data_IF_626959581223
#
_entry.id   IF_626959581223
#
_cell.length_a   1.000
_cell.length_b   1.000
_cell.length_c   1.000
_cell.angle_alpha   90.00
_cell.angle_beta   90.00
_cell.angle_gamma   90.00
#
_symmetry.space_group_name_H-M   'P 1'
#
loop_
_entity.id
_entity.type
_entity.pdbx_description
1 polymer ?
#
# COMPACT_ATOMS: atom_id res chain seq x y z
N UNK A 1 -22.54 -15.00 -58.88
CA UNK A 1 -23.54 -14.93 -57.72
C UNK A 1 -23.58 -14.13 -56.80
N UNK A 2 -23.29 -12.36 -56.85
CA UNK A 2 -24.08 -11.30 -57.16
C UNK A 2 -25.01 -11.06 -56.58
N UNK A 3 -24.96 -10.30 -55.42
CA UNK A 3 -25.93 -8.99 -55.10
C UNK A 3 -25.20 -8.10 -53.80
N UNK A 4 -24.83 -7.39 -54.11
CA UNK A 4 -24.96 -5.91 -54.39
C UNK A 4 -25.83 -5.34 -53.01
N UNK A 5 -25.96 -4.75 -52.08
CA UNK A 5 -26.47 -3.23 -51.51
C UNK A 5 -25.45 -2.31 -51.01
N UNK A 6 -25.23 -1.40 -51.92
CA UNK A 6 -24.53 0.00 -51.35
C UNK A 6 -25.47 0.96 -50.93
N UNK A 7 -25.24 1.89 -49.86
CA UNK A 7 -25.75 2.81 -49.20
C UNK A 7 -24.59 4.11 -48.70
N UNK A 8 -24.35 4.98 -49.83
CA UNK A 8 -23.87 6.32 -50.01
C UNK A 8 -23.08 6.91 -48.80
N UNK A 9 -21.85 7.51 -48.75
CA UNK A 9 -21.27 8.37 -48.58
C UNK A 9 -21.79 9.60 -49.19
N UNK A 10 -22.07 10.58 -48.73
CA UNK A 10 -21.60 11.88 -48.98
C UNK A 10 -21.02 12.85 -47.94
N UNK A 11 -19.57 13.14 -48.43
CA UNK A 11 -18.81 14.20 -48.06
C UNK A 11 -19.37 15.53 -48.34
N UNK A 12 -19.49 16.03 -46.67
CA UNK A 12 -18.80 17.23 -47.73
C UNK A 12 -18.35 18.27 -46.36
N UNK A 13 -17.08 19.30 -46.55
CA UNK A 13 -15.91 19.24 -45.32
C UNK A 13 -16.49 20.92 -45.08
N UNK A 14 -15.28 20.79 -44.09
CA UNK A 14 -14.77 22.42 -43.86
C UNK A 14 -15.71 22.88 -42.74
N UNK A 15 -15.49 22.89 -41.14
CA UNK A 15 -14.78 23.97 -40.61
C UNK A 15 -14.87 24.09 -39.31
N UNK A 16 -13.69 24.69 -38.81
CA UNK A 16 -13.24 24.78 -37.17
C UNK A 16 -14.02 24.80 -36.40
N UNK A 17 -14.32 23.83 -35.18
CA UNK A 17 -14.39 24.62 -33.89
C UNK A 17 -12.95 23.76 -32.71
N UNK A 18 -12.74 24.20 -31.44
CA UNK A 18 -11.91 23.17 -30.82
C UNK A 18 -13.34 23.55 -29.67
N UNK A 19 -13.61 21.77 -29.27
CA UNK A 19 -14.28 21.73 -28.24
C UNK A 19 -13.73 21.52 -26.66
N UNK A 20 -13.39 22.59 -26.32
CA UNK A 20 -13.47 22.60 -24.84
C UNK A 20 -14.33 22.78 -24.21
N UNK A 21 -14.68 21.52 -23.54
CA UNK A 21 -15.90 21.48 -22.83
C UNK A 21 -15.54 21.38 -21.25
N UNK A 22 -15.84 22.98 -20.52
CA UNK A 22 -15.33 22.86 -19.06
C UNK A 22 -17.18 22.65 -18.17
N UNK A 23 -17.24 21.57 -17.96
CA UNK A 23 -18.03 21.04 -17.17
C UNK A 23 -17.77 21.64 -15.61
N UNK A 24 -18.87 23.28 -15.84
CA UNK A 24 -19.05 23.87 -14.48
C UNK A 24 -20.08 23.57 -13.64
N UNK A 25 -20.09 22.76 -12.96
CA UNK A 25 -20.84 22.44 -11.75
C UNK A 25 -21.31 23.48 -10.63
N UNK A 26 -21.48 24.94 -10.74
CA UNK A 26 -22.44 25.07 -10.34
C UNK A 26 -23.99 25.40 -10.79
N UNK A 27 -24.84 24.46 -10.62
CA UNK A 27 -25.95 25.40 -10.11
C UNK A 27 -27.06 24.88 -9.74
N UNK A 28 -27.29 25.01 -7.76
CA UNK A 28 -28.32 24.61 -7.28
C UNK A 28 -28.09 25.02 -5.63
N UNK A 29 -27.85 25.94 -5.48
CA UNK A 29 -28.01 26.66 -3.73
C UNK A 29 -28.21 28.33 -4.51
N UNK A 30 -29.78 27.91 -4.53
CA UNK A 30 -30.92 29.60 -4.50
C UNK A 30 -31.71 29.20 -3.83
N UNK A 31 -32.34 28.68 -3.02
CA UNK A 31 -33.97 28.75 -2.44
C UNK A 31 -33.77 29.91 -1.55
N UNK A 32 -34.36 31.43 -1.62
CA UNK A 32 -34.14 32.76 -1.12
C UNK A 32 -35.91 32.19 -0.37
N UNK A 33 -35.71 31.18 0.83
CA UNK A 33 -37.19 32.08 1.54
C UNK A 33 -36.94 32.80 2.67
N UNK A 34 -37.60 34.06 2.55
CA UNK A 34 -37.96 34.80 3.44
C UNK A 34 -38.71 34.33 4.39
N UNK A 35 -38.52 34.27 5.76
CA UNK A 35 -38.51 34.32 7.05
C UNK A 35 -38.60 35.46 7.95
N UNK A 36 -39.57 36.27 8.37
CA UNK A 36 -39.78 37.45 8.86
C UNK A 36 -39.93 36.44 9.96
N UNK A 37 -38.88 36.75 11.35
CA UNK A 37 -39.21 36.40 12.28
C UNK A 37 -38.55 37.45 13.53
N UNK A 38 -39.60 38.10 14.59
CA UNK A 38 -39.22 38.43 15.39
C UNK A 38 -37.96 38.36 16.37
N UNK A 39 -37.58 39.54 17.05
CA UNK A 39 -36.56 39.88 17.96
C UNK A 39 -36.98 38.86 19.41
N UNK A 40 -36.53 37.61 19.55
CA UNK A 40 -36.20 37.40 21.18
C UNK A 40 -34.90 37.10 21.65
N UNK A 41 -34.06 37.07 22.75
CA UNK A 41 -33.11 38.22 23.23
C UNK A 41 -31.89 36.97 23.63
N UNK A 42 -30.57 37.12 23.21
CA UNK A 42 -29.59 36.20 23.16
C UNK A 42 -29.14 35.20 24.14
N UNK A 43 -30.17 34.04 23.75
CA UNK A 43 -29.17 32.78 24.63
C UNK A 43 -27.35 32.51 23.94
N UNK A 44 -26.82 32.62 25.00
CA UNK A 44 -25.21 31.88 23.88
C UNK A 44 -25.40 30.71 23.57
N UNK A 45 -25.30 30.69 22.37
CA UNK A 45 -25.14 29.76 21.34
C UNK A 45 -23.65 29.57 21.13
N UNK A 46 -23.04 28.92 21.71
CA UNK A 46 -21.75 28.50 21.65
C UNK A 46 -21.45 27.98 19.86
N UNK A 47 -21.50 29.32 19.09
CA UNK A 47 -21.08 28.64 18.04
C UNK A 47 -20.20 27.79 17.56
N UNK A 48 -20.56 26.68 17.59
CA UNK A 48 -19.43 25.34 16.86
C UNK A 48 -18.91 26.38 15.71
N UNK A 49 -17.93 26.10 15.68
CA UNK A 49 -17.08 27.22 13.99
C UNK A 49 -17.32 25.40 13.24
N UNK A 50 -17.60 25.85 12.09
CA UNK A 50 -18.06 24.58 10.79
C UNK A 50 -16.82 23.71 10.59
N UNK A 51 -15.72 24.24 10.85
CA UNK A 51 -14.42 23.16 11.03
C UNK A 51 -14.62 22.06 12.03
N UNK A 52 -15.24 22.19 13.12
CA UNK A 52 -16.15 21.16 13.97
C UNK A 52 -16.73 20.70 13.50
N UNK A 53 -18.27 21.06 12.95
CA UNK A 53 -19.32 20.03 12.23
C UNK A 53 -19.73 19.37 11.30
N UNK A 54 -17.71 19.42 10.64
CA UNK A 54 -17.38 18.71 9.45
C UNK A 54 -16.07 17.67 9.40
N UNK A 55 -15.83 17.16 10.50
CA UNK A 55 -14.92 16.13 10.82
C UNK A 55 -15.55 14.91 9.88
N UNK A 56 -14.58 14.37 9.32
CA UNK A 56 -14.24 13.39 8.68
C UNK A 56 -14.19 11.94 10.03
N UNK A 57 -15.47 10.94 9.83
CA UNK A 57 -15.67 9.99 10.70
C UNK A 57 -14.53 8.62 10.21
N UNK A 58 -13.88 8.37 11.44
CA UNK A 58 -13.07 7.31 10.85
C UNK A 58 -13.37 5.80 11.56
N UNK A 59 -14.68 5.82 11.75
CA UNK A 59 -15.73 4.60 12.04
C UNK A 59 -15.50 3.52 11.24
N UNK A 60 -15.93 3.49 10.22
CA UNK A 60 -15.29 2.82 9.41
C UNK A 60 -14.33 2.17 9.07
N UNK A 61 -13.49 2.78 9.09
CA UNK A 61 -12.06 2.53 8.49
C UNK A 61 -11.24 1.84 10.24
N UNK A 62 -11.94 2.01 11.07
CA UNK A 62 -11.46 1.31 12.30
C UNK A 62 -11.77 -0.19 12.34
N UNK A 63 -13.31 -0.17 11.72
CA UNK A 63 -14.10 -1.18 11.36
C UNK A 63 -13.35 -2.07 10.49
N UNK A 64 -13.34 -1.95 9.51
CA UNK A 64 -12.27 -2.56 8.02
C UNK A 64 -11.30 -2.70 8.70
N UNK A 65 -10.43 -2.26 9.79
CA UNK A 65 -9.27 -2.89 9.95
C UNK A 65 -9.48 -4.24 10.78
N UNK A 66 -10.28 -3.83 11.58
CA UNK A 66 -10.47 -4.65 12.93
C UNK A 66 -11.11 -6.05 12.39
N UNK A 67 -12.19 -5.87 11.28
CA UNK A 67 -13.00 -6.85 10.85
C UNK A 67 -11.83 -7.67 9.45
N UNK A 68 -11.33 -6.51 8.86
CA UNK A 68 -10.57 -7.44 7.72
C UNK A 68 -9.45 -7.56 8.47
N UNK A 69 -8.83 -7.37 9.22
CA UNK A 69 -7.28 -8.05 9.59
C UNK A 69 -7.57 -9.07 10.16
N UNK A 70 -8.89 -9.35 11.05
CA UNK A 70 -9.37 -10.92 11.57
C UNK A 70 -9.61 -11.60 10.91
N UNK A 71 -10.49 -11.46 9.72
CA UNK A 71 -10.61 -12.42 8.40
C UNK A 71 -9.51 -12.82 7.81
N UNK A 72 -8.87 -12.16 7.60
CA UNK A 72 -7.49 -12.38 6.99
C UNK A 72 -6.58 -13.67 7.85
N UNK A 73 -6.41 -13.04 9.15
CA UNK A 73 -5.98 -13.98 9.96
C UNK A 73 -6.03 -15.29 10.17
N UNK A 74 -7.80 -15.22 10.29
CA UNK A 74 -8.54 -16.39 10.58
C UNK A 74 -8.32 -17.63 9.11
N UNK A 75 -8.43 -16.83 8.08
CA UNK A 75 -8.43 -17.26 6.83
C UNK A 75 -6.69 -17.70 6.50
N UNK A 76 -6.21 -17.32 6.98
CA UNK A 76 -4.80 -17.43 6.59
C UNK A 76 -3.87 -18.68 7.60
N UNK A 77 -4.34 -18.84 8.90
CA UNK A 77 -4.27 -19.49 9.88
C UNK A 77 -5.19 -21.38 9.27
N UNK A 78 -6.82 -20.99 9.28
CA UNK A 78 -7.39 -22.10 8.29
C UNK A 78 -6.87 -22.64 6.83
N UNK A 79 -6.07 -21.78 5.99
CA UNK A 79 -5.23 -22.29 4.83
C UNK A 79 -4.52 -23.15 5.08
N UNK A 80 -3.33 -22.30 6.37
CA UNK A 80 -2.46 -23.36 6.86
C UNK A 80 -2.93 -24.67 7.41
N UNK A 81 -3.92 -24.88 7.67
CA UNK A 81 -4.22 -26.25 8.91
C UNK A 81 -4.36 -27.14 7.61
N UNK A 82 -5.16 -26.64 6.61
CA UNK A 82 -5.44 -27.43 5.50
C UNK A 82 -4.40 -27.82 4.46
N UNK A 83 -3.40 -26.72 4.33
CA UNK A 83 -2.25 -27.37 3.61
C UNK A 83 -1.50 -27.70 4.40
N UNK A 84 -1.26 -27.84 5.75
CA UNK A 84 -0.14 -28.72 6.53
C UNK A 84 -0.81 -29.95 6.91
N UNK A 85 -2.09 -29.83 6.53
CA UNK A 85 -2.95 -31.46 6.56
C UNK A 85 -2.33 -32.28 5.04
N UNK A 86 -2.72 -31.77 3.96
CA UNK A 86 -2.54 -32.35 2.63
C UNK A 86 -0.81 -32.50 2.75
N UNK A 87 0.19 -31.83 3.16
CA UNK A 87 1.06 -32.01 2.92
C UNK A 87 1.88 -33.29 3.82
N UNK A 88 1.05 -33.48 4.66
CA UNK A 88 1.40 -34.21 6.05
C UNK A 88 0.73 -36.23 5.57
N UNK A 89 0.07 -35.65 4.55
CA UNK A 89 -0.43 -36.66 3.75
C UNK A 89 0.60 -37.64 2.60
N UNK A 90 1.09 -35.95 2.03
CA UNK A 90 1.31 -36.25 0.58
C UNK A 90 2.83 -37.35 1.52
N UNK A 91 3.49 -36.36 2.90
CA UNK A 91 4.91 -37.04 3.03
C UNK A 91 5.16 -38.82 3.82
N UNK A 92 3.55 -39.02 4.23
CA UNK A 92 3.11 -40.51 4.79
C UNK A 92 2.71 -41.24 3.71
N UNK A 93 2.71 -40.94 3.02
CA UNK A 93 2.59 -41.75 1.41
C UNK A 93 3.75 -41.68 0.60
N UNK A 94 4.64 -41.62 0.94
CA UNK A 94 6.13 -41.91 0.24
C UNK A 94 6.17 -43.14 0.66
N UNK A 95 6.25 -43.31 1.76
CA UNK A 95 7.50 -44.64 2.71
C UNK A 95 6.38 -45.10 3.70
N UNK A 96 6.59 -46.16 4.50
CA UNK A 96 6.26 -46.56 5.96
C UNK A 96 6.84 -46.17 6.71
N UNK A 97 8.30 -45.54 6.32
CA UNK A 97 9.11 -44.91 7.60
C UNK A 97 8.71 -43.59 7.79
N UNK A 98 7.92 -42.84 7.22
CA UNK A 98 7.05 -41.70 7.38
C UNK A 98 6.04 -41.53 7.82
N UNK A 99 5.37 -42.42 8.01
CA UNK A 99 4.33 -43.59 9.19
C UNK A 99 4.69 -44.08 10.36
N UNK A 100 6.01 -44.57 10.68
CA UNK A 100 6.61 -44.89 11.85
C UNK A 100 7.31 -43.52 12.96
N UNK A 101 7.79 -42.45 12.01
CA UNK A 101 8.59 -41.29 12.97
C UNK A 101 8.25 -40.18 13.35
N UNK A 102 8.43 -39.77 14.05
CA UNK A 102 8.00 -38.46 14.37
C UNK A 102 8.62 -37.30 13.35
N UNK A 103 6.74 -36.28 12.72
CA UNK A 103 7.40 -35.63 11.86
C UNK A 103 7.62 -34.38 12.62
N UNK A 104 8.54 -33.63 12.28
CA UNK A 104 8.82 -32.04 12.48
C UNK A 104 8.11 -31.13 11.28
N UNK A 105 8.43 -29.97 11.59
CA UNK A 105 8.22 -28.89 10.78
C UNK A 105 9.49 -28.63 9.93
N UNK A 106 10.31 -29.06 9.73
CA UNK A 106 11.57 -29.24 8.96
C UNK A 106 11.65 -30.07 8.03
N UNK A 107 10.86 -31.52 8.07
CA UNK A 107 10.17 -32.51 7.41
C UNK A 107 9.32 -31.96 6.18
N UNK A 108 8.48 -31.57 6.90
CA UNK A 108 7.55 -31.12 5.74
C UNK A 108 7.95 -29.65 5.09
N UNK A 109 8.97 -28.91 5.30
CA UNK A 109 9.18 -27.51 4.54
C UNK A 109 9.78 -28.02 3.64
N UNK A 110 11.02 -29.61 4.16
CA UNK A 110 11.81 -30.14 3.16
C UNK A 110 11.60 -30.88 1.96
N UNK A 111 10.14 -31.73 1.88
CA UNK A 111 9.41 -32.18 1.59
C UNK A 111 8.77 -30.97 0.73
N UNK A 112 8.55 -29.91 0.66
CA UNK A 112 7.52 -28.89 -0.17
C UNK A 112 8.19 -28.57 -0.84
N UNK A 113 9.72 -28.35 -0.25
CA UNK A 113 11.15 -27.56 -1.36
C UNK A 113 11.61 -28.88 -2.19
N UNK A 114 11.38 -30.25 -1.98
CA UNK A 114 11.72 -31.18 -3.39
C UNK A 114 10.74 -30.92 -4.24
N UNK A 115 9.17 -31.09 -3.93
CA UNK A 115 8.33 -31.00 -4.80
C UNK A 115 8.20 -29.48 -5.75
N UNK A 116 8.34 -28.24 -5.10
CA UNK A 116 8.69 -27.43 -5.98
C UNK A 116 9.76 -27.27 -6.93
N UNK A 117 10.96 -28.13 -6.34
CA UNK A 117 12.24 -28.40 -7.52
C UNK A 117 12.07 -29.19 -8.42
N UNK A 118 11.08 -30.14 -8.24
CA UNK A 118 10.86 -31.19 -9.38
C UNK A 118 9.64 -30.57 -10.01
N UNK A 119 8.39 -30.16 -9.46
CA UNK A 119 7.49 -29.15 -10.29
C UNK A 119 8.53 -27.93 -11.42
N UNK A 120 9.43 -27.35 -10.99
CA UNK A 120 10.30 -26.54 -12.02
C UNK A 120 11.03 -27.36 -12.71
N UNK A 121 11.61 -28.48 -12.74
CA UNK A 121 12.26 -29.10 -13.66
C UNK A 121 11.72 -30.12 -14.45
N UNK A 122 10.10 -30.29 -14.02
CA UNK A 122 9.29 -30.70 -14.61
C UNK A 122 8.47 -30.00 -16.46
N UNK A 123 8.57 -28.49 -15.63
CA UNK A 123 8.01 -27.79 -16.70
C UNK A 123 9.21 -27.45 -17.54
N UNK A 124 10.60 -27.15 -17.00
CA UNK A 124 11.32 -27.58 -17.82
C UNK A 124 11.60 -28.11 -19.08
N UNK A 125 11.49 -29.48 -18.90
CA UNK A 125 11.39 -30.27 -19.80
C UNK A 125 10.63 -30.50 -20.76
N UNK A 126 9.08 -30.00 -20.14
CA UNK A 126 8.37 -29.67 -20.95
C UNK A 126 8.80 -28.43 -21.74
N UNK A 127 8.71 -27.35 -21.37
CA UNK A 127 8.94 -26.55 -22.30
C UNK A 127 10.27 -26.59 -23.36
N UNK A 128 11.34 -26.94 -22.88
CA UNK A 128 12.62 -27.61 -23.29
C UNK A 128 12.22 -28.91 -24.55
N UNK A 129 11.13 -29.77 -24.50
CA UNK A 129 10.63 -30.25 -25.29
C UNK A 129 9.90 -29.80 -26.31
N UNK A 130 9.01 -28.57 -26.25
CA UNK A 130 8.38 -28.33 -27.06
C UNK A 130 9.25 -27.10 -28.28
N UNK A 131 10.16 -26.49 -27.38
CA UNK A 131 11.44 -25.91 -27.64
C UNK A 131 12.20 -27.29 -28.88
N UNK A 132 11.70 -28.23 -29.36
CA UNK A 132 12.33 -29.06 -29.90
C UNK A 132 11.83 -28.62 -31.38
N UNK A 133 11.08 -27.74 -31.65
CA UNK A 133 10.92 -27.10 -32.72
C UNK A 133 11.63 -25.33 -33.35
N UNK A 134 12.09 -24.91 -32.08
CA UNK A 134 12.84 -23.85 -32.27
C UNK A 134 14.80 -24.01 -32.56
N UNK A 135 15.36 -23.18 -33.66
CA UNK A 135 16.41 -23.55 -34.45
C UNK A 135 17.37 -23.64 -33.31
N UNK A 136 18.09 -23.92 -33.77
CA UNK A 136 19.15 -25.18 -33.02
C UNK A 136 20.03 -23.42 -32.12
N UNK A 137 20.54 -22.11 -33.06
CA UNK A 137 20.93 -21.30 -32.47
C UNK A 137 20.16 -20.32 -31.60
N UNK A 138 19.05 -20.34 -31.10
CA UNK A 138 18.17 -19.66 -30.39
C UNK A 138 17.73 -20.75 -29.12
N UNK A 139 17.99 -22.11 -28.46
CA UNK A 139 17.57 -22.88 -28.01
C UNK A 139 18.56 -22.82 -27.13
N UNK A 140 20.00 -22.51 -26.48
CA UNK A 140 21.15 -22.05 -25.46
C UNK A 140 20.97 -21.54 -24.98
N UNK A 141 20.50 -19.98 -25.64
CA UNK A 141 19.91 -18.82 -24.66
C UNK A 141 19.01 -19.30 -23.92
N UNK A 142 17.82 -19.85 -24.71
CA UNK A 142 16.39 -19.69 -23.99
C UNK A 142 16.64 -20.96 -22.67
N UNK A 143 17.29 -22.09 -23.17
CA UNK A 143 18.15 -22.79 -22.13
C UNK A 143 18.93 -22.40 -20.48
N UNK A 144 19.77 -21.33 -20.82
CA UNK A 144 20.15 -20.10 -20.50
C UNK A 144 19.54 -19.09 -19.71
N UNK A 145 18.83 -18.61 -20.52
CA UNK A 145 17.56 -17.38 -20.11
C UNK A 145 16.80 -18.36 -18.74
N UNK A 146 16.38 -19.54 -19.45
CA UNK A 146 15.34 -20.49 -18.05
C UNK A 146 16.37 -20.81 -16.90
N UNK A 147 17.75 -21.27 -16.70
CA UNK A 147 18.21 -21.45 -15.41
C UNK A 147 18.72 -20.56 -14.79
N UNK A 148 18.99 -19.00 -15.60
CA UNK A 148 19.39 -17.35 -15.00
C UNK A 148 17.62 -17.26 -14.33
N UNK A 149 16.86 -17.58 -14.43
CA UNK A 149 15.46 -17.28 -13.61
C UNK A 149 15.28 -18.04 -12.51
N UNK A 150 15.27 -19.56 -13.04
CA UNK A 150 14.58 -20.78 -12.47
C UNK A 150 15.30 -20.95 -11.13
N UNK A 151 16.78 -21.32 -11.78
CA UNK A 151 17.77 -21.51 -10.11
C UNK A 151 17.48 -20.54 -9.42
N UNK A 152 17.94 -19.34 -9.42
CA UNK A 152 17.68 -18.66 -8.04
C UNK A 152 16.28 -18.81 -7.27
N UNK A 153 15.45 -19.36 -7.83
CA UNK A 153 13.93 -19.07 -7.50
C UNK A 153 13.49 -20.70 -6.66
N UNK A 154 14.00 -21.28 -7.43
CA UNK A 154 14.17 -22.65 -6.91
C UNK A 154 15.20 -22.69 -5.39
N UNK A 155 16.21 -21.90 -5.11
CA UNK A 155 17.38 -21.81 -4.32
C UNK A 155 16.85 -20.36 -3.28
N UNK A 156 16.09 -19.96 -3.76
CA UNK A 156 15.55 -18.69 -3.04
C UNK A 156 14.94 -19.39 -1.51
N UNK A 157 14.99 -18.86 -0.15
CA UNK A 157 13.65 -19.41 0.32
C UNK A 157 12.34 -18.96 0.38
N UNK A 158 11.60 -19.68 1.23
CA UNK A 158 9.95 -19.33 0.88
C UNK A 158 9.69 -18.39 1.10
N UNK A 159 9.85 -17.69 2.42
CA UNK A 159 9.92 -16.01 2.57
C UNK A 159 10.19 -15.09 1.25
N UNK A 160 11.53 -15.41 0.35
CA UNK A 160 11.83 -14.66 0.18
C UNK A 160 11.02 -14.64 -2.03
N UNK A 161 10.99 -16.05 -2.00
CA UNK A 161 10.03 -16.14 -3.16
C UNK A 161 8.59 -15.29 -2.55
N UNK A 162 8.12 -15.49 -1.77
CA UNK A 162 7.17 -14.46 -1.47
C UNK A 162 7.06 -13.49 -1.49
N UNK A 163 8.02 -12.79 -1.21
CA UNK A 163 8.23 -11.55 -0.98
C UNK A 163 8.51 -10.95 -2.69
N UNK A 164 8.81 -11.97 -4.09
CA UNK A 164 8.96 -11.88 -5.09
C UNK A 164 7.35 -11.92 -5.50
N UNK A 165 6.64 -12.30 -5.33
CA UNK A 165 5.19 -12.59 -5.57
C UNK A 165 4.52 -11.09 -5.06
N UNK A 166 5.16 -10.60 -3.89
CA UNK A 166 4.55 -9.43 -3.45
C UNK A 166 4.84 -8.14 -4.58
N UNK A 167 6.32 -8.35 -4.73
CA UNK A 167 6.46 -7.32 -5.48
C UNK A 167 6.39 -7.54 -7.01
N UNK A 168 6.07 -8.42 -7.98
CA UNK A 168 5.18 -8.89 -9.19
C UNK A 168 4.02 -8.30 -9.00
N UNK A 169 3.43 -8.35 -7.79
CA UNK A 169 1.61 -7.92 -8.15
C UNK A 169 1.90 -6.11 -8.16
N UNK A 170 2.57 -5.53 -6.90
CA UNK A 170 3.13 -4.37 -6.77
C UNK A 170 3.36 -3.71 -8.09
N UNK A 171 4.57 -4.18 -9.18
CA UNK A 171 4.86 -4.53 -10.41
C UNK A 171 3.47 -4.06 -11.17
N UNK A 172 2.73 -4.72 -11.09
CA UNK A 172 1.66 -5.42 -11.92
C UNK A 172 0.69 -4.03 -12.05
N UNK A 173 0.65 -3.57 -10.49
CA UNK A 173 -0.31 -2.30 -10.52
C UNK A 173 0.55 -1.19 -10.94
N UNK A 174 1.44 -0.96 -10.57
CA UNK A 174 2.23 0.04 -11.56
C UNK A 174 2.59 0.24 -12.74
N UNK A 175 2.31 -0.87 -13.44
CA UNK A 175 2.06 -0.71 -14.80
C UNK A 175 1.24 -0.67 -15.20
N UNK A 176 -0.36 -0.93 -14.51
CA UNK A 176 -1.66 -0.06 -14.68
C UNK A 176 -1.24 1.58 -14.48
N UNK A 177 -0.79 2.22 -13.69
CA UNK A 177 -0.35 3.37 -13.29
C UNK A 177 0.00 4.40 -14.71
N UNK A 178 1.09 3.77 -15.34
CA UNK A 178 1.26 3.90 -16.79
C UNK A 178 0.49 3.87 -17.96
N UNK A 179 -0.74 3.64 -17.91
CA UNK A 179 -1.63 3.52 -18.78
C UNK A 179 -2.52 4.87 -18.83
N UNK A 180 -2.61 5.84 -18.96
CA UNK A 180 -3.61 7.00 -18.82
C UNK A 180 -4.88 6.94 -18.48
N UNK A 181 -5.70 5.47 -19.23
CA UNK A 181 -6.66 5.47 -19.46
C UNK A 181 -7.23 5.26 -18.06
N UNK A 182 -6.35 4.13 -17.55
CA UNK A 182 -6.76 3.63 -16.57
C UNK A 182 -6.39 4.63 -15.00
N UNK A 183 -5.96 5.75 -15.40
CA UNK A 183 -5.32 6.33 -14.08
C UNK A 183 -7.19 6.72 -13.49
N UNK A 184 -7.83 7.40 -13.77
CA UNK A 184 -9.36 8.22 -13.16
C UNK A 184 -9.22 6.53 -12.11
N UNK A 185 -9.40 5.72 -12.48
CA UNK A 185 -9.89 4.45 -11.87
C UNK A 185 -8.85 3.88 -10.52
N UNK A 186 -7.51 4.02 -11.42
CA UNK A 186 -6.10 3.94 -9.92
C UNK A 186 -6.37 4.99 -8.93
N UNK A 187 -6.42 6.05 -9.16
CA UNK A 187 -6.73 7.23 -8.34
C UNK A 187 -8.14 7.03 -7.49
N UNK A 188 -8.95 7.02 -7.84
CA UNK A 188 -10.05 5.88 -7.02
C UNK A 188 -10.05 4.76 -6.24
N UNK A 189 -9.38 3.99 -6.52
CA UNK A 189 -8.89 2.70 -6.17
C UNK A 189 -7.76 2.09 -5.58
N UNK A 190 -7.16 3.14 -5.76
CA UNK A 190 -5.53 2.54 -5.58
C UNK A 190 -4.77 3.65 -4.91
N UNK A 191 -5.36 4.44 -4.56
CA UNK A 191 -5.05 6.01 -3.46
C UNK A 191 -5.96 5.97 -2.09
N UNK A 192 -4.97 5.85 -1.00
CA UNK A 192 -6.30 6.28 -0.30
C UNK A 192 -6.23 8.23 -0.13
N UNK A 193 -7.78 8.67 -0.16
CA UNK A 193 -7.85 9.77 0.31
C UNK A 193 -8.59 9.65 1.60
N UNK A 194 -8.15 10.56 2.63
CA UNK A 194 -9.05 10.23 4.07
C UNK A 194 -10.66 10.96 3.95
N UNK A 195 -10.64 11.99 3.02
CA UNK A 195 -12.21 12.50 2.66
C UNK A 195 -12.82 11.87 1.86
N UNK A 196 -12.58 10.54 0.88
CA UNK A 196 -13.73 9.37 0.13
C UNK A 196 -14.53 8.51 0.71
N UNK A 197 -14.14 8.38 2.52
CA UNK A 197 -14.83 7.54 3.14
C UNK A 197 -14.66 6.12 2.58
N UNK A 198 -13.81 5.70 1.34
CA UNK A 198 -13.79 4.85 0.87
C UNK A 198 -12.68 3.78 1.47
N UNK A 199 -13.32 2.84 2.66
CA UNK A 199 -12.24 1.74 3.64
C UNK A 199 -11.64 1.03 2.75
N UNK A 200 -11.80 0.39 1.21
CA UNK A 200 -11.04 -0.57 0.92
C UNK A 200 -9.94 0.19 -0.03
N UNK A 201 -9.89 1.28 0.61
CA UNK A 201 -8.29 1.98 0.00
C UNK A 201 -7.53 1.90 0.80
N UNK A 202 -7.84 1.38 1.92
CA UNK A 202 -7.24 1.02 3.03
C UNK A 202 -5.82 -0.34 2.77
N UNK A 203 -6.28 -1.03 1.88
CA UNK A 203 -5.98 -2.63 1.66
C UNK A 203 -5.21 -1.66 0.33
N UNK A 204 -6.03 -1.71 -0.85
CA UNK A 204 -5.50 -1.45 -1.71
C UNK A 204 -4.06 -0.74 -2.66
N UNK A 205 -4.07 0.63 -1.48
CA UNK A 205 -3.33 1.54 -1.68
C UNK A 205 -1.94 1.27 -0.62
N UNK A 206 -2.01 -0.14 -0.28
CA UNK A 206 -0.59 -0.64 0.49
C UNK A 206 0.01 -1.41 -0.81
N UNK A 207 -0.35 -1.85 -2.23
CA UNK A 207 -0.09 -2.59 -3.21
C UNK A 207 0.60 -1.36 -4.93
N UNK A 208 -0.14 -0.25 -4.25
CA UNK A 208 -0.04 0.82 -4.94
C UNK A 208 1.67 1.26 -4.87
N UNK A 209 2.11 1.74 -5.95
CA UNK A 209 2.96 2.72 -5.80
C UNK A 209 3.27 3.86 -6.79
N UNK A 210 3.65 5.18 -6.79
CA UNK A 210 3.36 6.74 -8.13
C UNK A 210 4.45 7.02 -8.98
N UNK A 211 6.26 6.39 -8.38
CA UNK A 211 6.87 6.40 -9.42
C UNK A 211 7.80 5.12 -9.09
N UNK A 212 8.43 4.87 -10.16
CA UNK A 212 9.26 3.89 -10.24
C UNK A 212 10.53 3.17 -9.34
N UNK A 213 10.73 4.26 -8.48
CA UNK A 213 11.85 4.56 -7.72
C UNK A 213 11.54 3.94 -6.12
N UNK A 214 10.32 4.92 -6.00
CA UNK A 214 9.03 4.43 -4.90
C UNK A 214 8.68 2.89 -4.83
N UNK A 215 8.86 2.35 -6.02
CA UNK A 215 8.42 0.90 -5.95
C UNK A 215 9.64 -0.04 -5.96
N UNK A 216 10.94 0.43 -6.71
CA UNK A 216 12.06 -0.17 -6.40
C UNK A 216 12.16 0.04 -4.99
N UNK A 217 12.77 0.53 -3.92
CA UNK A 217 13.35 0.59 -3.38
C UNK A 217 12.02 0.23 -1.59
N UNK A 218 11.17 -0.12 -2.31
CA UNK A 218 10.11 -0.73 -1.41
C UNK A 218 10.00 -2.22 -1.57
N UNK A 219 10.03 -2.57 -2.92
CA UNK A 219 10.39 -4.19 -3.21
C UNK A 219 11.80 -4.62 -3.04
N UNK A 220 13.14 -3.54 -2.76
CA UNK A 220 14.58 -4.02 -2.63
C UNK A 220 14.37 -4.38 -1.08
N UNK A 221 13.23 -3.44 0.14
CA UNK A 221 13.50 -3.68 1.32
C UNK A 221 12.26 -4.53 2.03
N UNK A 222 11.28 -5.16 1.21
CA UNK A 222 10.45 -6.24 0.98
C UNK A 222 11.41 -7.30 0.81
N UNK A 223 11.99 -7.30 -0.26
CA UNK A 223 12.52 -8.77 -0.22
C UNK A 223 13.87 -9.25 1.20
N UNK A 224 14.86 -7.86 1.35
CA UNK A 224 15.48 -8.29 2.67
C UNK A 224 15.07 -8.45 4.00
N UNK A 225 14.08 -6.97 4.15
CA UNK A 225 13.75 -7.39 5.96
C UNK A 225 11.99 -8.39 5.85
N UNK A 226 11.61 -8.54 4.49
CA UNK A 226 10.03 -9.34 4.53
C UNK A 226 10.69 -10.84 4.66
N UNK A 227 12.24 -11.43 4.18
CA UNK A 227 12.50 -12.71 4.16
C UNK A 227 12.72 -12.69 5.36
N UNK A 228 13.44 -11.91 6.00
CA UNK A 228 14.31 -12.14 7.17
C UNK A 228 12.71 -12.21 8.38
N UNK A 229 11.85 -11.16 8.08
CA UNK A 229 11.14 -11.38 9.04
C UNK A 229 9.60 -12.58 9.13
N UNK A 230 9.62 -13.86 7.84
CA UNK A 230 9.39 -14.61 8.11
C UNK A 230 10.19 -15.52 8.30
N UNK A 231 11.56 -15.13 8.07
CA UNK A 231 12.66 -16.64 9.09
C UNK A 231 12.27 -16.19 10.50
N UNK A 232 11.95 -15.16 11.32
CA UNK A 232 11.36 -14.84 12.54
C UNK A 232 10.24 -15.66 12.56
N UNK A 233 8.91 -15.37 12.15
CA UNK A 233 7.77 -15.85 12.44
C UNK A 233 7.59 -17.41 12.28
N UNK A 234 8.45 -17.81 11.63
CA UNK A 234 8.29 -19.39 11.02
C UNK A 234 9.46 -20.04 12.70
N UNK A 235 10.68 -19.70 12.82
CA UNK A 235 11.54 -19.78 14.12
C UNK A 235 10.38 -19.76 15.13
N UNK A 236 9.70 -18.25 15.41
CA UNK A 236 8.53 -18.96 16.37
C UNK A 236 7.66 -19.61 16.42
N UNK A 237 7.13 -20.18 15.50
CA UNK A 237 6.61 -21.39 15.73
C UNK A 237 7.07 -22.35 15.87
N UNK A 238 8.16 -22.67 15.29
CA UNK A 238 9.29 -23.86 15.43
C UNK A 238 9.26 -24.13 17.29
N UNK A 239 9.11 -22.95 18.27
CA UNK A 239 9.52 -22.81 19.40
C UNK A 239 8.05 -22.70 19.86
N UNK A 240 7.01 -23.42 19.59
CA UNK A 240 6.09 -23.18 20.02
C UNK A 240 5.42 -24.70 20.80
N UNK A 241 4.43 -24.50 21.89
CA UNK A 241 4.54 -25.58 22.80
C UNK A 241 3.06 -25.85 23.25
N UNK A 242 2.47 -26.54 22.71
CA UNK A 242 2.60 -28.12 22.37
C UNK A 242 3.22 -27.60 21.05
N UNK A 243 3.64 -28.15 20.64
CA UNK A 243 4.66 -28.40 19.21
C UNK A 243 2.80 -28.34 18.25
N UNK A 244 3.26 -27.86 17.35
CA UNK A 244 2.16 -27.47 16.39
C UNK A 244 2.95 -27.39 14.65
N UNK A 245 2.52 -28.53 13.97
CA UNK A 245 3.16 -28.60 12.76
C UNK A 245 2.59 -27.43 11.80
N UNK A 246 3.76 -26.64 10.70
CA UNK A 246 3.19 -25.98 9.78
C UNK A 246 4.22 -26.08 8.76
N UNK A 247 3.51 -26.93 7.20
CA UNK A 247 4.05 -26.95 6.22
C UNK A 247 4.89 -25.48 6.02
N UNK A 248 3.73 -24.31 5.72
CA UNK A 248 4.11 -23.46 5.02
C UNK A 248 4.05 -21.95 6.10
N UNK A 249 5.36 -21.36 5.94
CA UNK A 249 4.91 -19.94 6.73
C UNK A 249 4.49 -19.04 6.03
N UNK A 250 4.12 -18.90 4.66
CA UNK A 250 3.94 -17.96 3.70
C UNK A 250 2.37 -17.14 3.92
N UNK A 251 1.50 -18.22 4.98
CA UNK A 251 0.53 -17.51 4.63
C UNK A 251 0.06 -16.32 6.28
N UNK A 252 1.35 -17.14 7.05
CA UNK A 252 1.74 -16.41 8.63
C UNK A 252 2.10 -14.93 7.91
N UNK A 253 3.43 -14.87 7.59
CA UNK A 253 3.98 -13.85 7.08
C UNK A 253 2.85 -12.84 5.49
N UNK A 254 1.89 -13.33 5.11
CA UNK A 254 1.12 -12.61 4.16
C UNK A 254 0.12 -11.88 5.62
N UNK A 255 -0.49 -12.92 5.84
CA UNK A 255 -1.69 -11.70 7.32
C UNK A 255 -1.15 -11.01 7.76
N UNK A 256 0.66 -11.05 8.69
CA UNK A 256 0.83 -10.05 9.39
C UNK A 256 1.16 -9.00 8.26
N UNK A 257 1.88 -9.20 6.58
CA UNK A 257 1.73 -8.11 5.76
C UNK A 257 0.82 -7.28 5.68
N UNK A 258 -0.49 -7.83 5.14
CA UNK A 258 -1.11 -7.34 5.01
C UNK A 258 -2.28 -6.62 5.83
N UNK A 259 -2.19 -6.90 7.53
CA UNK A 259 -2.34 -5.89 8.59
C UNK A 259 -2.20 -5.40 9.08
N UNK A 260 -0.83 -5.09 8.42
CA UNK A 260 0.64 -4.14 8.83
C UNK A 260 0.15 -2.81 8.20
N UNK A 261 0.07 -3.45 6.43
CA UNK A 261 -0.01 -2.06 5.64
C UNK A 261 -0.98 -1.66 5.85
N UNK A 262 -2.90 -2.16 6.29
CA UNK A 262 -3.67 -1.43 6.58
C UNK A 262 -4.02 -0.67 7.75
N UNK A 263 -2.97 -1.25 8.96
CA UNK A 263 -2.88 -0.32 10.12
C UNK A 263 -2.49 0.57 9.97
N UNK A 264 -1.06 0.54 8.98
CA UNK A 264 -0.67 1.80 8.92
C UNK A 264 -1.14 2.98 8.10
N UNK A 265 -1.57 1.96 6.67
CA UNK A 265 -3.05 3.23 6.30
C UNK A 265 -4.18 3.70 7.40
N UNK A 266 -4.36 2.84 8.34
CA UNK A 266 -5.66 3.55 9.12
C UNK A 266 -4.71 4.87 9.97
N UNK A 267 -3.63 4.47 10.49
CA UNK A 267 -2.83 5.20 11.43
C UNK A 267 -2.69 6.64 10.69
N UNK A 268 -2.46 6.76 9.50
CA UNK A 268 -2.08 7.92 8.51
C UNK A 268 -3.99 8.28 8.49
N UNK A 269 -4.09 7.76 7.96
CA UNK A 269 -5.86 7.90 7.99
C UNK A 269 -6.81 8.75 9.06
N UNK A 270 -6.24 8.33 9.87
CA UNK A 270 -6.58 8.81 11.84
C UNK A 270 -5.62 10.78 11.55
N UNK A 271 -4.63 10.91 11.08
CA UNK A 271 -3.74 11.76 11.45
C UNK A 271 -4.08 12.70 10.65
N UNK A 272 -4.43 12.50 9.46
CA UNK A 272 -5.65 13.45 8.26
C UNK A 272 -6.87 13.69 8.50
N UNK A 273 -7.84 13.24 9.15
CA UNK A 273 -8.60 13.03 9.62
C UNK A 273 -8.23 14.02 11.16
N UNK A 274 -7.60 13.84 12.24
CA UNK A 274 -7.53 14.53 13.34
C UNK A 274 -6.95 15.69 13.29
N UNK A 275 -5.54 15.76 13.16
CA UNK A 275 -4.36 16.18 12.82
C UNK A 275 -4.89 17.41 11.92
N UNK A 276 -4.69 16.76 10.57
CA UNK A 276 -4.01 17.57 9.36
C UNK A 276 -5.76 18.50 8.99
N UNK A 277 -6.89 17.77 8.89
CA UNK A 277 -7.74 18.40 8.45
C UNK A 277 -8.34 19.21 9.18
N UNK A 278 -8.43 19.83 10.34
CA UNK A 278 -8.60 20.61 11.19
C UNK A 278 -7.98 21.85 11.18
N UNK A 279 -6.58 21.68 10.82
CA UNK A 279 -5.69 22.48 10.52
C UNK A 279 -5.80 23.29 9.46
N UNK A 280 -5.58 22.73 8.44
CA UNK A 280 -6.27 23.07 7.02
C UNK A 280 -7.45 24.11 6.75
N UNK A 281 -8.43 23.58 7.57
CA UNK A 281 -10.13 24.19 7.70
C UNK A 281 -9.69 25.46 8.10
N UNK A 282 -8.81 25.66 9.61
CA UNK A 282 -8.34 26.79 10.02
C UNK A 282 -7.60 27.70 9.42
N UNK A 283 -6.68 27.51 8.62
CA UNK A 283 -5.69 28.00 7.78
C UNK A 283 -6.90 28.77 6.99
N UNK A 284 -8.01 27.99 5.98
CA UNK A 284 -8.93 28.08 4.64
C UNK A 284 -9.80 29.08 5.80
N UNK A 285 -10.43 29.11 6.95
CA UNK A 285 -11.41 29.90 7.67
C UNK A 285 -10.74 31.49 8.14
N UNK A 286 -9.37 31.39 8.03
CA UNK A 286 -8.53 32.59 8.82
C UNK A 286 -8.54 33.87 8.18
N UNK A 287 -9.31 35.18 8.81
CA UNK A 287 -9.22 35.90 7.55
C UNK A 287 -7.99 36.64 6.52
N UNK A 288 -6.69 36.01 7.10
CA UNK A 288 -5.33 36.70 6.52
C UNK A 288 -6.15 35.54 4.64
N UNK A 289 -6.53 34.82 5.02
CA UNK A 289 -7.59 33.95 3.41
C UNK A 289 -8.22 34.45 2.94
N UNK A 290 -9.03 35.43 3.35
CA UNK A 290 -9.96 36.75 2.26
C UNK A 290 -9.34 37.72 1.43
N UNK A 291 -9.87 37.53 0.32
CA UNK A 291 -9.46 38.70 -0.29
C UNK A 291 -10.75 40.04 0.21
N UNK A 292 -9.21 41.11 0.47
CA UNK A 292 -10.11 42.01 0.82
C UNK A 292 -10.91 42.29 0.43
N UNK A 293 -12.29 42.74 1.17
CA UNK A 293 -14.12 43.21 0.35
C UNK A 293 -13.27 44.97 -0.02
N UNK A 294 -13.65 44.48 -1.61
CA UNK A 294 -13.81 46.03 -2.01
C UNK A 294 -15.23 46.57 -1.81
N UNK A 295 -15.80 46.72 -0.55
CA UNK A 295 -16.90 47.31 -0.49
C UNK A 295 -17.31 48.51 -0.88
N UNK A 296 -15.95 49.60 -1.40
CA UNK A 296 -16.32 50.80 -1.75
C UNK A 296 -14.88 50.75 -2.99
N UNK A 297 -15.69 51.88 -3.83
CA UNK A 297 -15.15 52.40 -5.05
C UNK A 297 -13.58 52.63 -3.97
N UNK A 298 -13.28 53.35 -3.63
CA UNK A 298 -12.32 53.98 -2.95
C UNK A 298 -11.40 52.51 -2.67
N UNK A 299 -11.63 51.51 -2.00
CA UNK A 299 -11.58 49.97 -2.03
C UNK A 299 -11.06 48.83 -3.08
N UNK A 300 -11.53 49.42 -4.29
CA UNK A 300 -11.81 48.94 -5.74
C UNK A 300 -10.93 49.30 -6.41
N UNK A 301 -10.64 51.06 -6.07
CA UNK A 301 -9.30 51.12 -7.18
C UNK A 301 -7.75 51.32 -6.45
N UNK A 302 -8.22 51.39 -4.69
CA UNK A 302 -6.71 50.77 -4.06
C UNK A 302 -6.26 49.74 -4.39
N UNK A 303 -7.41 48.76 -4.56
CA UNK A 303 -7.03 47.21 -4.87
C UNK A 303 -6.09 47.51 -5.93
N UNK A 304 -6.72 47.78 -6.87
CA UNK A 304 -6.69 47.68 -8.63
C UNK A 304 -5.67 48.73 -9.06
N UNK A 305 -5.13 49.66 -7.96
CA UNK A 305 -3.75 50.24 -8.17
C UNK A 305 -2.56 49.58 -7.33
N UNK A 306 -2.93 48.89 -6.78
CA UNK A 306 -1.91 47.79 -5.94
C UNK A 306 -1.21 47.04 -6.62
N UNK A 307 -1.89 46.32 -8.11
CA UNK A 307 -1.81 45.88 -8.95
C UNK A 307 -0.43 46.19 -10.18
N UNK A 308 -0.41 47.31 -10.07
CA UNK A 308 0.60 48.08 -11.24
C UNK A 308 1.39 48.19 -10.58
N UNK A 309 2.09 48.36 -9.36
CA UNK A 309 3.78 48.38 -8.62
C UNK A 309 4.63 46.77 -8.28
N UNK A 310 3.64 45.77 -8.28
CA UNK A 310 4.09 44.38 -8.44
C UNK A 310 4.43 43.76 -9.31
N UNK A 311 5.70 43.41 -10.08
CA UNK A 311 6.02 42.87 -11.15
C UNK A 311 5.57 41.51 -10.79
N UNK A 312 4.83 41.01 -11.78
CA UNK A 312 3.81 39.85 -12.40
C UNK A 312 4.75 38.40 -12.40
N UNK A 313 5.90 38.37 -11.69
CA UNK A 313 6.84 37.43 -12.15
C UNK A 313 7.16 36.50 -10.52
N UNK A 314 6.37 37.12 -9.71
CA UNK A 314 7.13 35.99 -8.42
C UNK A 314 5.58 35.85 -7.47
N UNK A 315 4.91 36.62 -7.77
CA UNK A 315 3.62 36.32 -6.62
C UNK A 315 2.45 35.84 -6.96
N UNK A 316 2.08 35.41 -8.42
CA UNK A 316 1.22 34.50 -9.10
C UNK A 316 1.03 33.12 -8.76
N UNK A 317 2.33 32.81 -8.71
CA UNK A 317 2.44 31.16 -8.16
C UNK A 317 2.48 30.55 -7.14
N UNK A 318 2.17 31.53 -5.48
CA UNK A 318 1.99 30.82 -4.66
C UNK A 318 0.43 30.95 -4.11
N UNK A 319 -0.02 31.67 -4.61
CA UNK A 319 -1.71 31.59 -4.38
C UNK A 319 -2.75 30.89 -4.97
N UNK A 320 -2.04 29.83 -5.27
CA UNK A 320 -3.25 28.57 -6.07
C UNK A 320 -3.20 26.97 -5.98
N UNK A 321 -1.76 27.19 -4.99
CA UNK A 321 -1.42 25.55 -4.84
C UNK A 321 -2.78 25.40 -3.81
N UNK A 322 -4.26 24.87 -4.38
CA UNK A 322 -5.19 23.98 -3.67
C UNK A 322 -4.88 23.28 -2.67
N UNK A 323 -4.86 23.85 -1.09
CA UNK A 323 -4.87 22.75 -0.24
C UNK A 323 -5.13 22.03 -0.04
N UNK A 324 -4.93 21.04 -0.62
CA UNK A 324 -5.41 19.31 -0.67
C UNK A 324 -4.31 18.75 0.02
N UNK A 325 -4.98 17.53 1.66
CA UNK A 325 -4.81 16.44 2.05
C UNK A 325 -3.88 15.38 0.99
N UNK A 326 -2.57 15.53 0.68
CA UNK A 326 -2.29 14.45 0.09
C UNK A 326 -2.55 13.20 0.29
N UNK A 327 -3.10 12.24 -1.01
CA UNK A 327 -3.33 10.96 -0.63
C UNK A 327 -2.37 10.35 -0.14
N UNK A 328 -2.15 8.57 0.44
CA UNK A 328 -1.21 8.16 0.73
C UNK A 328 -1.65 6.69 -0.06
N UNK A 329 -0.02 5.91 -0.59
CA UNK A 329 -0.29 4.94 -1.34
C UNK A 329 1.31 4.64 -0.90
N UNK A 330 1.82 3.00 -0.83
CA UNK A 330 2.78 2.51 -1.00
C UNK A 330 2.75 1.35 -0.25
N UNK A 331 3.64 0.18 -0.11
CA UNK A 331 4.28 -0.85 0.73
C UNK A 331 4.55 -0.55 2.33
N UNK A 332 5.11 1.02 2.03
CA UNK A 332 6.03 1.26 3.03
C UNK A 332 5.74 1.43 4.91
N UNK A 333 4.65 1.41 5.09
CA UNK A 333 3.93 1.00 6.38
C UNK A 333 3.92 -0.58 6.82
N UNK A 334 3.58 -1.45 5.53
CA UNK A 334 4.22 -2.54 5.61
C UNK A 334 5.46 -3.20 6.28
N UNK A 335 6.77 -2.75 5.06
CA UNK A 335 8.01 -2.57 5.15
C UNK A 335 8.61 -2.01 6.52
N UNK A 336 7.88 -1.07 7.11
CA UNK A 336 8.15 -0.72 8.55
C UNK A 336 8.18 -1.34 9.95
N UNK A 337 7.17 -2.47 9.77
CA UNK A 337 6.70 -3.13 10.26
C UNK A 337 7.83 -4.63 10.27
N UNK A 338 7.75 -4.95 8.94
CA UNK A 338 9.02 -5.67 8.41
C UNK A 338 10.47 -5.25 9.45
N UNK A 339 10.81 -3.99 9.00
CA UNK A 339 11.93 -3.64 10.06
C UNK A 339 12.40 -3.36 11.54
N UNK A 340 11.10 -3.15 11.71
CA UNK A 340 11.42 -3.28 13.38
C UNK A 340 10.97 -4.34 13.67
N UNK A 341 10.01 -5.27 12.97
CA UNK A 341 10.16 -6.78 13.66
C UNK A 341 11.55 -7.49 13.88
N UNK A 342 12.26 -7.29 12.34
CA UNK A 342 13.66 -7.90 12.61
C UNK A 342 14.46 -7.27 13.53
N UNK A 343 14.59 -5.93 13.56
CA UNK A 343 15.58 -5.31 14.70
C UNK A 343 14.96 -5.68 15.77
N UNK A 344 14.22 -5.66 16.35
CA UNK A 344 13.67 -6.20 17.57
C UNK A 344 13.89 -8.68 17.63
N UNK A 345 13.96 -9.41 16.25
CA UNK A 345 13.85 -10.32 16.62
C UNK A 345 15.50 -10.62 16.43
N UNK A 346 16.12 -9.89 15.50
CA UNK A 346 17.55 -10.03 15.28
C UNK A 346 18.56 -8.87 15.89
N UNK A 347 18.86 -8.72 17.22
CA UNK A 347 19.44 -6.85 17.18
C UNK A 347 20.74 -6.88 16.94
N UNK A 348 21.45 -8.33 16.65
CA UNK A 348 23.28 -7.74 16.50
C UNK A 348 23.18 -7.78 15.01
N UNK A 349 22.26 -8.00 14.10
CA UNK A 349 22.26 -7.87 12.49
C UNK A 349 22.64 -6.48 12.21
N UNK A 350 23.21 -7.10 10.99
CA UNK A 350 23.73 -5.63 10.64
C UNK A 350 22.96 -5.44 8.71
N UNK A 351 22.53 -3.89 8.88
CA UNK A 351 22.22 -3.52 7.08
C UNK A 351 23.12 -3.11 6.55
N UNK A 352 23.47 -3.32 5.09
CA UNK A 352 24.46 -2.40 4.42
C UNK A 352 23.28 -2.07 3.34
N UNK A 353 23.87 -0.67 3.09
CA UNK A 353 23.44 -0.41 2.55
C UNK A 353 23.98 -0.37 0.79
N UNK A 354 23.33 -0.77 0.01
CA UNK A 354 23.67 -0.98 -1.29
C UNK A 354 24.51 0.35 -2.25
N UNK A 355 23.41 1.37 -1.81
CA UNK A 355 23.68 3.10 -2.48
C UNK A 355 22.88 3.69 -1.45
N UNK A 356 24.16 5.14 -0.99
CA UNK A 356 25.87 4.99 -1.44
C UNK A 356 26.13 4.09 -0.56
N UNK A 357 27.21 3.36 -0.49
CA UNK A 357 27.99 2.04 -0.09
C UNK A 357 28.73 2.84 0.93
N UNK A 358 27.74 3.03 2.27
CA UNK A 358 28.78 2.40 3.76
C UNK A 358 28.49 1.46 4.58
N UNK A 359 29.75 2.08 5.47
CA UNK A 359 29.59 0.41 6.29
C UNK A 359 28.35 -0.23 7.39
N UNK A 360 28.68 -1.67 6.93
CA UNK A 360 26.92 -1.62 7.59
C UNK A 360 26.86 -1.07 8.99
N UNK A 361 25.80 -0.85 9.44
CA UNK A 361 25.01 -0.43 10.33
C UNK A 361 24.10 -1.21 11.17
N UNK A 362 24.32 -1.00 12.40
CA UNK A 362 23.57 -1.98 13.42
C UNK A 362 22.17 -1.68 12.92
N UNK A 363 21.22 -2.72 12.76
CA UNK A 363 19.78 -2.83 12.33
C UNK A 363 19.15 -2.31 12.83
N UNK A 364 18.95 -2.15 14.35
CA UNK A 364 18.31 -1.07 15.58
C UNK A 364 18.75 0.17 15.41
N UNK A 365 19.76 0.69 14.87
CA UNK A 365 20.42 1.94 14.51
C UNK A 365 19.87 2.58 13.62
N UNK A 366 19.77 1.69 12.57
CA UNK A 366 19.25 2.21 11.31
C UNK A 366 17.77 2.27 11.44
N UNK A 367 16.75 0.97 11.85
CA UNK A 367 15.46 1.21 12.24
C UNK A 367 15.35 3.02 13.02
N UNK A 368 16.07 2.68 13.90
CA UNK A 368 15.64 3.84 15.29
C UNK A 368 16.40 5.62 14.15
N UNK A 369 16.80 5.18 13.02
CA UNK A 369 17.42 6.20 11.89
C UNK A 369 16.28 6.83 11.26
N UNK A 370 15.68 5.78 10.39
CA UNK A 370 14.68 6.27 9.84
C UNK A 370 13.09 6.70 10.24
N UNK A 371 12.76 6.06 11.79
CA UNK A 371 12.04 6.31 12.61
C UNK A 371 11.94 7.77 13.30
N UNK A 372 13.15 8.50 12.98
CA UNK A 372 13.46 9.46 13.70
C UNK A 372 13.51 10.33 12.59
N UNK A 373 14.03 9.93 11.35
CA UNK A 373 13.70 11.21 10.62
C UNK A 373 11.99 11.04 9.95
N UNK A 374 11.41 9.92 10.77
CA UNK A 374 9.82 10.29 10.08
C UNK A 374 9.14 11.51 11.12
N UNK A 375 9.85 11.41 12.35
CA UNK A 375 9.31 12.60 13.28
C UNK A 375 10.04 13.36 12.89
N UNK A 376 11.13 13.87 12.47
CA UNK A 376 11.27 15.19 12.01
C UNK A 376 10.79 15.27 10.98
N UNK A 377 10.45 14.67 10.05
CA UNK A 377 9.13 14.81 8.81
C UNK A 377 7.90 15.84 9.37
N UNK A 378 7.12 14.95 9.94
CA UNK A 378 6.15 14.99 11.21
C UNK A 378 6.24 16.61 11.25
N UNK A 379 7.41 16.70 12.50
CA UNK A 379 8.21 18.00 12.98
C UNK A 379 7.82 19.25 12.12
N UNK A 380 8.25 18.98 10.89
CA UNK A 380 8.83 20.19 9.47
C UNK A 380 7.90 20.07 8.87
N UNK A 381 6.70 19.41 9.10
CA UNK A 381 5.69 18.94 7.62
C UNK A 381 5.98 18.66 6.64
N UNK A 382 6.95 17.75 6.36
CA UNK A 382 7.55 17.25 5.19
C UNK A 382 6.00 16.06 4.19
N UNK A 383 5.85 16.58 3.01
CA UNK A 383 4.67 15.94 2.33
C UNK A 383 5.04 14.89 1.66
N UNK A 384 6.38 14.63 1.14
CA UNK A 384 6.98 13.27 0.06
C UNK A 384 6.56 12.42 0.43
N UNK A 385 6.97 12.08 2.13
CA UNK A 385 6.12 10.58 2.41
C UNK A 385 5.48 10.63 3.60
N UNK A 386 4.87 9.22 3.80
CA UNK A 386 3.16 9.65 4.32
C UNK A 386 3.99 8.91 5.69
N UNK A 387 4.68 9.52 6.65
CA UNK A 387 5.68 9.49 7.62
C UNK A 387 4.59 8.87 9.29
N UNK A 388 3.14 9.11 9.03
CA UNK A 388 2.25 8.68 10.21
C UNK A 388 1.97 7.04 9.80
N UNK A 389 1.74 6.97 8.49
CA UNK A 389 1.62 5.00 8.13
C UNK A 389 2.96 4.70 8.48
N UNK A 390 4.27 5.23 8.46
CA UNK A 390 5.85 4.58 8.43
C UNK A 390 5.76 4.72 10.22
N UNK A 391 5.41 5.34 10.71
CA UNK A 391 5.56 5.45 12.08
C UNK A 391 4.29 4.01 12.80
N UNK A 392 2.95 4.28 12.45
CA UNK A 392 1.91 3.43 12.52
C UNK A 392 2.66 1.95 12.28
N UNK A 393 2.85 1.33 11.02
CA UNK A 393 3.89 0.48 10.37
C UNK A 393 4.66 0.11 11.50
N UNK A 394 5.72 0.82 11.72
CA UNK A 394 6.86 0.09 12.98
C UNK A 394 6.06 -0.13 14.33
N UNK A 395 5.30 0.72 14.77
CA UNK A 395 4.45 0.29 16.26
C UNK A 395 3.63 -0.77 15.63
N UNK A 396 2.82 -1.28 14.67
CA UNK A 396 2.47 -2.57 14.70
C UNK A 396 3.46 -3.78 14.49
N UNK A 397 4.75 -3.52 13.37
CA UNK A 397 5.91 -4.49 13.76
C UNK A 397 6.08 -4.81 15.24
N UNK A 398 6.19 -3.81 16.22
CA UNK A 398 6.75 -4.15 17.60
C UNK A 398 5.61 -4.74 18.24
N UNK A 399 4.91 -4.66 18.21
CA UNK A 399 3.32 -4.93 18.33
C UNK A 399 3.08 -6.20 18.11
N UNK A 400 3.50 -6.91 17.15
CA UNK A 400 3.38 -8.03 16.05
C UNK A 400 4.83 -8.79 16.71
N UNK A 401 5.58 -8.37 16.93
CA UNK A 401 6.62 -9.19 17.82
C UNK A 401 6.41 -9.73 19.09
N UNK A 402 5.97 -8.88 19.80
CA UNK A 402 5.64 -9.64 21.43
C UNK A 402 4.84 -9.98 21.22
N UNK A 403 3.51 -9.80 20.57
CA UNK A 403 1.81 -10.68 20.23
C UNK A 403 1.88 -11.51 19.20
N UNK A 404 2.06 -11.32 17.85
CA UNK A 404 1.80 -11.97 16.85
C UNK A 404 1.88 -13.50 16.74
N UNK A 405 3.20 -13.92 17.10
CA UNK A 405 3.40 -15.61 17.31
C UNK A 405 2.38 -16.41 18.00
N UNK A 406 2.25 -15.88 19.19
CA UNK A 406 1.39 -16.55 20.45
C UNK A 406 -0.26 -16.07 19.52
N UNK A 407 -0.43 -15.28 18.87
CA UNK A 407 -1.74 -14.88 18.46
C UNK A 407 -2.06 -15.81 17.28
N UNK A 408 -0.93 -16.18 16.61
CA UNK A 408 -1.15 -16.74 15.10
C UNK A 408 -1.37 -18.16 15.83
N UNK A 409 -0.48 -18.89 16.71
CA UNK A 409 -0.68 -20.33 17.45
C UNK A 409 -2.07 -20.83 17.69
N UNK A 410 -2.25 -19.56 18.43
CA UNK A 410 -3.65 -19.53 19.00
C UNK A 410 -4.79 -19.71 18.25
N UNK A 411 -4.58 -19.23 17.12
CA UNK A 411 -6.05 -18.86 15.82
C UNK A 411 -5.72 -20.40 15.25
N UNK A 412 -4.41 -20.80 14.99
CA UNK A 412 -4.66 -21.94 13.84
C UNK A 412 -4.79 -23.59 15.35
N UNK A 413 -4.90 -23.39 16.44
CA UNK A 413 -5.04 -23.91 17.00
C UNK A 413 -7.07 -24.51 17.22
N UNK A 414 -7.40 -23.27 17.30
CA UNK A 414 -9.24 -23.24 17.26
C UNK A 414 -9.58 -23.48 16.55
N UNK A 415 -8.96 -23.75 15.22
CA UNK A 415 -10.11 -23.74 13.47
C UNK A 415 -9.19 -25.38 13.34
#
# INVERSE_FOLDING_TARGET
>A
MLRLCTRNLRTNGFLDRPLTRNFSYSKHLLSTKNFSQPHTSPGKQTTETFANSVRPSIRNQVLFFLFGSSSILLYSAWATNIETAIVLEKLKSQSSVWQAQSIANVDLRRFQQMELVKGLRSTYKYLNTQAAEIPQLIRPYLNAAYVALLQPYADASEGRRLCWKICLLNTGIWLMWQFQRLQPMMNRAFVHQPLSGLTYTLLSSTFSHSSLLHLAFNCLALEGFGSAATTYLRQAQDKNVPGQLESTSSYHFLSFYISAGVFASLVSHVANARIRYPKLIAQLSSPASRTPATDTWASAVAAASSTVGKSATTASVASASAVTIPGSLGASGAVYSCVTLVALAYPDSQVSLIFPPVTPIGIQTAALGILTLDMIGIYRGWRMLDHWAHLGGAAFGALYFYYGPSVWSHTRAIL
#
